data_IF_060827482383
#
_entry.id   IF_060827482383
#
_cell.length_a   1.000
_cell.length_b   1.000
_cell.length_c   1.000
_cell.angle_alpha   90.00
_cell.angle_beta   90.00
_cell.angle_gamma   90.00
#
_symmetry.space_group_name_H-M   'P 1'
#
loop_
_entity.id
_entity.type
_entity.pdbx_description
1 polymer ?
#
# COMPACT_ATOMS: atom_id res chain seq x y z
N UNK A 1 -0.14 -67.06 -75.89
CA UNK A 1 -1.18 -65.70 -76.08
C UNK A 1 -1.05 -65.13 -75.00
N UNK A 2 -0.08 -63.53 -75.34
CA UNK A 2 0.39 -62.81 -74.07
C UNK A 2 -0.67 -61.63 -74.38
N UNK A 3 -1.67 -60.97 -73.02
CA UNK A 3 -2.56 -60.37 -73.25
C UNK A 3 -1.80 -59.11 -72.74
N UNK A 4 -1.81 -58.12 -72.88
CA UNK A 4 -0.63 -56.94 -72.08
C UNK A 4 -1.71 -56.40 -72.00
N UNK A 5 -1.93 -55.98 -70.45
CA UNK A 5 -2.86 -54.65 -69.70
C UNK A 5 -2.06 -53.23 -69.85
N UNK A 6 -2.09 -52.77 -70.36
CA UNK A 6 -2.24 -51.51 -70.24
C UNK A 6 -2.06 -50.55 -69.41
N UNK A 7 -0.84 -49.71 -68.16
CA UNK A 7 -0.73 -49.27 -67.23
C UNK A 7 -1.36 -48.06 -67.56
N UNK A 8 -2.59 -47.23 -67.51
CA UNK A 8 -2.89 -45.95 -67.31
C UNK A 8 -2.80 -45.36 -66.71
N UNK A 9 -1.30 -44.76 -66.48
CA UNK A 9 -0.86 -43.48 -65.04
C UNK A 9 -1.56 -42.38 -65.89
N UNK A 10 -2.60 -42.06 -65.09
CA UNK A 10 -3.42 -40.68 -65.32
C UNK A 10 -2.48 -39.94 -64.10
N UNK A 11 -1.71 -38.88 -64.77
CA UNK A 11 -0.77 -37.99 -64.21
C UNK A 11 -1.79 -36.58 -63.57
N UNK A 12 -2.11 -36.67 -62.04
CA UNK A 12 -3.00 -35.62 -61.65
C UNK A 12 -1.54 -34.52 -61.30
N UNK A 13 -1.90 -33.64 -61.76
CA UNK A 13 -1.30 -32.21 -61.11
C UNK A 13 -1.22 -32.37 -59.25
N UNK A 14 0.10 -31.76 -58.92
CA UNK A 14 0.59 -31.77 -57.59
C UNK A 14 -0.84 -30.60 -56.79
N UNK A 15 -1.39 -31.10 -55.58
CA UNK A 15 -1.98 -30.22 -55.04
C UNK A 15 -1.22 -28.82 -54.93
N UNK A 16 -1.96 -27.61 -54.44
CA UNK A 16 -1.29 -26.44 -54.23
C UNK A 16 -0.77 -26.67 -52.68
N UNK A 17 0.45 -26.34 -52.09
CA UNK A 17 0.65 -26.34 -50.78
C UNK A 17 -0.87 -25.44 -49.79
N UNK A 18 -0.69 -26.01 -48.61
CA UNK A 18 -1.56 -25.79 -47.81
C UNK A 18 -0.86 -23.98 -47.00
N UNK A 19 -2.38 -23.63 -46.84
CA UNK A 19 -2.00 -22.02 -46.38
C UNK A 19 -1.21 -22.17 -45.11
N UNK A 20 0.06 -21.41 -45.15
CA UNK A 20 0.39 -21.17 -44.08
C UNK A 20 -0.22 -20.73 -42.57
N UNK A 21 -0.19 -21.60 -41.11
CA UNK A 21 -0.97 -21.49 -40.10
C UNK A 21 -1.03 -19.69 -39.89
N UNK A 22 -2.19 -19.11 -40.14
CA UNK A 22 -2.38 -17.91 -39.68
C UNK A 22 -2.50 -17.82 -38.64
N UNK A 23 -1.06 -17.43 -38.19
CA UNK A 23 -1.09 -17.09 -36.17
C UNK A 23 -2.73 -16.88 -35.76
N UNK A 24 -2.69 -17.45 -34.92
CA UNK A 24 -4.44 -17.45 -34.55
C UNK A 24 -4.27 -15.73 -33.48
N UNK A 25 -4.92 -15.00 -34.71
CA UNK A 25 -5.36 -13.41 -34.94
C UNK A 25 -6.46 -13.28 -33.53
N UNK A 26 -7.05 -14.58 -32.44
CA UNK A 26 -7.68 -14.76 -31.77
C UNK A 26 -6.81 -14.31 -30.27
N UNK A 27 -5.68 -14.62 -30.10
CA UNK A 27 -4.77 -13.92 -28.93
C UNK A 27 -5.09 -12.33 -28.86
N UNK A 28 -5.07 -11.56 -30.07
CA UNK A 28 -5.37 -9.91 -30.06
C UNK A 28 -6.57 -9.79 -30.19
N UNK A 29 -7.72 -10.84 -29.93
CA UNK A 29 -9.05 -10.24 -29.90
C UNK A 29 -9.69 -10.49 -28.71
N UNK A 30 -8.80 -10.70 -27.54
CA UNK A 30 -9.46 -10.90 -26.16
C UNK A 30 -8.82 -9.64 -25.16
N UNK A 31 -8.53 -8.51 -26.33
CA UNK A 31 -8.61 -7.49 -25.56
C UNK A 31 -10.02 -6.95 -25.23
N UNK A 32 -10.73 -7.58 -24.75
CA UNK A 32 -12.34 -7.47 -23.84
C UNK A 32 -11.82 -5.99 -22.84
N UNK A 33 -12.20 -5.14 -23.05
CA UNK A 33 -11.97 -4.29 -22.13
C UNK A 33 -11.84 -4.30 -20.41
N UNK A 34 -10.94 -5.41 -20.14
CA UNK A 34 -10.88 -5.69 -18.81
C UNK A 34 -10.55 -4.52 -18.24
N UNK A 35 -11.32 -3.64 -17.24
CA UNK A 35 -10.68 -2.39 -16.15
C UNK A 35 -10.99 -3.44 -15.01
N UNK A 36 -9.98 -3.31 -13.70
CA UNK A 36 -10.24 -4.07 -12.76
C UNK A 36 -10.78 -2.79 -11.66
N UNK A 37 -11.77 -3.71 -10.81
CA UNK A 37 -12.29 -2.67 -10.16
C UNK A 37 -11.66 -2.60 -8.69
N UNK A 38 -11.17 -1.34 -7.82
CA UNK A 38 -10.71 -1.54 -6.62
C UNK A 38 -11.88 -0.44 -5.66
N UNK A 39 -12.08 -1.41 -5.05
CA UNK A 39 -13.05 -0.64 -3.54
C UNK A 39 -12.23 0.19 -3.00
N UNK A 40 -12.33 1.35 -2.94
CA UNK A 40 -12.12 2.63 -2.03
C UNK A 40 -13.17 2.84 -0.73
N UNK A 41 -12.55 2.03 0.39
CA UNK A 41 -13.34 2.29 1.77
C UNK A 41 -13.64 3.71 1.92
N UNK A 42 -12.04 5.10 1.66
CA UNK A 42 -12.04 5.90 2.40
C UNK A 42 -13.06 7.13 1.47
N UNK A 43 -13.16 6.88 0.14
CA UNK A 43 -13.58 7.40 -0.88
C UNK A 43 -15.53 7.04 -0.87
N UNK A 44 -15.40 5.71 -0.19
CA UNK A 44 -16.81 4.94 -0.48
C UNK A 44 -17.49 5.00 -2.05
N UNK A 45 -16.20 5.17 -3.28
CA UNK A 45 -16.45 4.48 -4.19
C UNK A 45 -15.49 3.75 -4.88
N UNK A 46 -16.40 3.25 -6.03
CA UNK A 46 -15.30 2.23 -6.71
C UNK A 46 -14.18 2.75 -8.07
N UNK A 47 -12.86 2.50 -7.80
CA UNK A 47 -12.35 3.20 -8.94
C UNK A 47 -12.00 1.99 -10.18
N UNK A 48 -11.68 2.60 -11.26
CA UNK A 48 -11.54 1.63 -12.60
C UNK A 48 -10.16 1.95 -12.75
N UNK A 49 -9.11 0.80 -12.85
CA UNK A 49 -7.32 0.63 -13.89
C UNK A 49 -7.84 0.12 -14.78
N UNK A 50 -7.22 0.24 -15.70
CA UNK A 50 -6.97 -0.63 -17.19
C UNK A 50 -6.05 -2.22 -16.63
N UNK A 51 -6.12 -3.42 -16.61
CA UNK A 51 -5.57 -4.30 -16.87
C UNK A 51 -4.12 -4.15 -17.09
N UNK A 52 -2.82 -4.19 -15.70
CA UNK A 52 -1.66 -3.68 -16.31
C UNK A 52 -1.39 -2.98 -15.15
N UNK A 53 -2.15 -2.32 -14.62
CA UNK A 53 -1.57 -0.83 -14.16
C UNK A 53 -1.02 -1.71 -12.65
N UNK A 54 0.45 -0.63 -12.13
CA UNK A 54 0.88 -0.28 -11.39
C UNK A 54 0.33 -0.33 -9.62
N UNK A 55 -0.09 -1.11 -8.99
CA UNK A 55 -0.72 -0.53 -7.50
C UNK A 55 -0.16 0.68 -7.13
N UNK A 56 0.85 0.96 -6.89
CA UNK A 56 1.41 2.45 -6.34
C UNK A 56 0.72 3.53 -7.34
N UNK A 57 0.77 3.24 -8.89
CA UNK A 57 0.57 4.12 -9.45
C UNK A 57 -1.12 4.46 -8.99
N UNK A 58 -1.91 3.53 -9.62
CA UNK A 58 -3.93 3.18 -8.91
C UNK A 58 -3.85 4.38 -7.52
N UNK A 59 -3.06 3.81 -6.31
CA UNK A 59 -2.79 4.44 -4.98
C UNK A 59 -2.31 5.98 -5.01
N UNK A 60 -1.54 6.51 -5.70
CA UNK A 60 -1.36 7.61 -6.10
C UNK A 60 -2.65 8.69 -6.50
N UNK A 61 -3.17 7.75 -7.64
CA UNK A 61 -4.54 8.70 -8.34
C UNK A 61 -5.37 8.40 -7.15
N UNK A 62 -5.84 7.55 -6.41
CA UNK A 62 -7.13 7.35 -5.45
C UNK A 62 -6.62 8.55 -4.66
N UNK A 63 -5.36 8.50 -4.03
CA UNK A 63 -4.63 9.27 -3.09
C UNK A 63 -5.13 10.89 -3.32
N UNK A 64 -4.87 11.36 -4.31
CA UNK A 64 -5.22 12.41 -5.29
C UNK A 64 -6.46 12.97 -5.26
N UNK A 65 -7.71 12.21 -5.25
CA UNK A 65 -9.54 12.07 -5.44
C UNK A 65 -9.77 12.07 -3.93
N UNK A 66 -9.07 11.90 -3.34
CA UNK A 66 -9.48 11.68 -1.62
C UNK A 66 -9.79 13.20 -1.49
N UNK A 67 -11.13 13.31 -0.26
CA UNK A 67 -11.75 14.67 -0.04
C UNK A 67 -10.90 14.71 0.79
N UNK A 68 -10.83 16.57 1.69
CA UNK A 68 -10.02 17.28 2.57
C UNK A 68 -10.50 16.13 3.98
N UNK A 69 -8.97 15.31 4.53
CA UNK A 69 -9.58 14.85 5.76
C UNK A 69 -10.02 13.10 5.64
N UNK A 70 -10.49 12.85 4.44
CA UNK A 70 -10.25 11.81 4.48
C UNK A 70 -8.79 10.63 4.61
N UNK A 71 -9.15 9.11 4.86
CA UNK A 71 -7.96 8.40 5.78
C UNK A 71 -6.97 8.15 4.24
N UNK A 72 -5.75 8.62 4.29
CA UNK A 72 -4.88 8.24 3.44
C UNK A 72 -4.68 6.80 3.11
N UNK A 73 -5.04 6.74 2.17
CA UNK A 73 -4.93 5.03 1.06
C UNK A 73 -3.12 4.83 1.58
N UNK A 74 -2.67 3.59 1.85
CA UNK A 74 -1.49 2.76 2.18
C UNK A 74 -1.01 2.21 0.93
N UNK A 75 -1.84 0.87 0.82
CA UNK A 75 -1.65 0.06 -0.39
C UNK A 75 -3.34 -0.50 -0.53
N UNK A 76 -3.15 -1.27 -1.73
CA UNK A 76 -4.68 -2.04 -2.06
C UNK A 76 -4.03 -3.86 -1.98
N UNK A 77 -5.24 -4.27 -1.13
CA UNK A 77 -5.64 -5.83 -1.25
C UNK A 77 -6.08 -6.30 -2.18
N UNK A 78 -6.25 -7.59 -2.07
CA UNK A 78 -7.25 -8.69 -2.83
C UNK A 78 -7.59 -9.33 -1.50
N UNK A 79 -8.93 -8.98 -1.21
CA UNK A 79 -9.57 -9.93 0.25
C UNK A 79 -10.91 -10.70 -0.39
N UNK A 80 -10.34 -11.51 0.48
CA UNK A 80 -11.76 -12.89 0.16
C UNK A 80 -12.38 -13.43 1.66
N UNK A 81 -13.40 -13.28 1.53
CA UNK A 81 -14.37 -13.55 3.21
C UNK A 81 -13.43 -15.01 3.55
N UNK A 82 -13.33 -15.37 5.18
CA UNK A 82 -12.77 -16.09 5.38
C UNK A 82 -11.20 -16.70 4.88
N UNK A 83 -10.90 -15.85 4.30
CA UNK A 83 -8.99 -15.68 4.09
C UNK A 83 -8.44 -14.75 4.09
N UNK A 84 -6.89 -14.94 4.10
CA UNK A 84 -6.05 -13.78 4.09
C UNK A 84 -5.87 -12.91 3.23
N UNK A 85 -5.90 -11.38 3.58
CA UNK A 85 -5.86 -10.59 2.45
C UNK A 85 -4.50 -10.48 1.76
N UNK A 86 -4.42 -10.48 0.44
CA UNK A 86 -3.14 -10.07 -0.44
C UNK A 86 -2.27 -9.17 -0.52
N UNK A 87 -1.46 -8.34 -0.19
CA UNK A 87 -1.37 -7.02 -0.02
C UNK A 87 -0.43 -7.06 -1.72
N UNK A 88 -0.49 -5.87 -2.25
CA UNK A 88 0.26 -5.62 -3.41
C UNK A 88 1.01 -4.34 -3.05
N UNK A 89 2.18 -4.85 -3.60
CA UNK A 89 3.10 -3.80 -3.22
C UNK A 89 3.60 -2.35 -4.45
N UNK A 90 4.32 -1.81 -4.16
CA UNK A 90 3.46 -0.59 -5.20
C UNK A 90 4.35 -0.75 -6.72
N UNK A 91 5.03 -1.61 -7.06
CA UNK A 91 5.73 -2.14 -8.31
C UNK A 91 4.46 -3.40 -9.05
N UNK A 92 3.77 -3.84 -7.89
CA UNK A 92 3.04 -4.99 -8.44
C UNK A 92 2.05 -4.48 -9.60
N UNK A 93 1.78 -4.96 -10.53
CA UNK A 93 0.99 -5.39 -11.38
C UNK A 93 -0.55 -5.62 -10.37
N UNK A 94 -1.63 -4.68 -10.64
CA UNK A 94 -2.93 -5.00 -10.21
C UNK A 94 -3.02 -6.57 -11.33
N UNK A 95 -4.05 -7.46 -10.36
CA UNK A 95 -4.71 -8.61 -11.22
C UNK A 95 -6.21 -8.94 -10.62
N UNK A 96 -6.63 -9.46 -11.06
CA UNK A 96 -7.71 -9.90 -10.34
C UNK A 96 -7.68 -11.45 -10.12
N UNK A 97 -7.65 -11.91 -8.72
CA UNK A 97 -7.56 -13.37 -8.18
C UNK A 97 -8.99 -14.43 -9.13
N UNK A 98 -9.81 -13.79 -9.25
CA UNK A 98 -11.12 -14.41 -9.95
C UNK A 98 -11.92 -14.80 -8.39
N UNK A 99 -12.83 -15.73 -8.74
CA UNK A 99 -13.78 -16.14 -7.69
C UNK A 99 -13.92 -15.42 -5.99
N UNK A 100 -14.79 -14.53 -6.44
CA UNK A 100 -14.84 -14.27 -4.84
C UNK A 100 -13.79 -13.06 -3.82
N UNK A 101 -12.97 -13.04 -4.95
CA UNK A 101 -11.24 -11.92 -4.44
C UNK A 101 -12.09 -10.55 -5.29
N UNK A 102 -11.67 -9.70 -4.38
CA UNK A 102 -12.31 -8.07 -4.47
C UNK A 102 -10.70 -7.26 -4.16
N UNK A 103 -10.43 -6.49 -5.06
CA UNK A 103 -9.51 -5.93 -4.98
C UNK A 103 -10.17 -4.26 -4.03
N UNK A 104 -9.57 -4.05 -2.72
CA UNK A 104 -9.98 -2.68 -1.74
C UNK A 104 -8.67 -2.02 -1.60
N UNK A 105 -8.32 -0.76 -1.40
CA UNK A 105 -8.01 -0.21 -0.60
C UNK A 105 -7.63 -0.28 0.51
N UNK A 106 -6.60 -0.74 1.54
CA UNK A 106 -5.98 -0.46 2.78
C UNK A 106 -5.69 0.78 3.55
N UNK A 107 -6.18 1.57 4.68
CA UNK A 107 -5.95 3.04 4.99
C UNK A 107 -5.29 2.97 6.03
N UNK A 108 -4.94 3.92 6.42
CA UNK A 108 -4.08 4.55 7.71
C UNK A 108 -5.39 4.03 8.93
N UNK A 109 -6.08 4.38 8.85
CA UNK A 109 -7.76 4.20 9.46
C UNK A 109 -7.84 2.55 9.96
N UNK A 110 -7.64 1.77 8.95
CA UNK A 110 -7.84 0.51 9.00
C UNK A 110 -6.52 -0.39 9.68
N UNK A 111 -5.22 0.35 9.28
CA UNK A 111 -3.90 0.32 9.89
C UNK A 111 -4.20 0.00 11.70
N UNK A 112 -4.19 1.23 11.89
CA UNK A 112 -4.59 1.50 13.49
C UNK A 112 -5.80 0.74 13.96
N UNK A 113 -7.09 0.03 13.56
CA UNK A 113 -8.08 -0.78 14.01
C UNK A 113 -7.30 -2.28 13.90
N UNK A 114 -7.19 -2.71 12.88
CA UNK A 114 -6.08 -4.11 12.86
C UNK A 114 -4.66 -4.16 13.87
N UNK A 115 -4.38 -3.07 14.71
CA UNK A 115 -3.07 -3.12 15.11
C UNK A 115 -3.76 -2.87 17.06
N UNK A 116 -5.07 -2.00 16.78
CA UNK A 116 -5.73 -2.22 18.14
C UNK A 116 -6.53 -4.36 18.18
N UNK A 117 -6.66 -4.44 17.23
CA UNK A 117 -7.11 -5.79 17.62
C UNK A 117 -5.88 -6.85 17.82
N UNK A 118 -4.34 -6.49 16.99
CA UNK A 118 -3.59 -7.54 17.46
C UNK A 118 -2.99 -7.42 19.17
N UNK A 119 -3.20 -5.91 19.26
CA UNK A 119 -2.51 -5.81 20.64
C UNK A 119 -3.89 -6.46 21.67
N UNK A 120 -5.27 -6.50 21.38
CA UNK A 120 -6.24 -7.10 21.87
C UNK A 120 -5.97 -8.59 22.31
N UNK A 121 -5.41 -9.19 21.39
CA UNK A 121 -5.22 -10.72 21.02
C UNK A 121 -3.87 -11.17 21.89
N UNK A 122 -3.04 -10.09 22.46
CA UNK A 122 -2.20 -10.58 23.00
C UNK A 122 -2.25 -10.90 24.72
N UNK A 123 -2.66 -12.50 25.28
CA UNK A 123 -2.94 -11.78 26.37
C UNK A 123 -2.21 -10.90 26.71
N UNK A 124 -3.00 -9.95 28.12
CA UNK A 124 -2.70 -9.40 28.63
C UNK A 124 -2.93 -10.26 30.28
N UNK A 125 -1.64 -9.81 30.61
CA UNK A 125 -1.04 -10.77 31.99
C UNK A 125 -1.51 -9.80 33.26
N UNK A 126 -2.55 -10.29 33.62
CA UNK A 126 -3.37 -10.16 34.41
C UNK A 126 -2.35 -9.84 36.08
N UNK A 127 -2.15 -8.46 36.03
CA UNK A 127 -1.97 -8.07 37.54
C UNK A 127 -2.90 -7.12 38.05
N UNK A 128 -3.80 -8.08 38.75
CA UNK A 128 -4.56 -7.13 39.51
C UNK A 128 -3.90 -6.00 40.58
N UNK A 129 -4.37 -4.71 40.01
CA UNK A 129 -5.03 -4.06 41.81
C UNK A 129 -5.71 -2.48 41.10
N UNK A 130 -6.41 -1.90 41.76
CA UNK A 130 -6.85 -1.09 42.19
C UNK A 130 -7.33 0.54 41.30
N UNK A 131 -8.69 0.53 40.82
CA UNK A 131 -8.89 2.16 41.12
C UNK A 131 -9.18 2.97 40.12
N UNK A 132 -10.21 2.86 39.32
CA UNK A 132 -11.69 4.17 38.00
C UNK A 132 -10.41 5.29 37.62
N UNK A 133 -11.27 6.07 36.73
CA UNK A 133 -12.17 5.87 35.89
C UNK A 133 -11.96 6.54 34.50
N UNK A 134 -12.57 5.93 33.72
CA UNK A 134 -13.18 6.73 31.98
C UNK A 134 -12.72 8.05 31.65
N UNK A 135 -11.79 7.75 30.55
CA UNK A 135 -12.77 8.45 29.47
C UNK A 135 -11.94 8.26 27.88
N UNK A 136 -13.01 8.39 27.40
CA UNK A 136 -13.27 8.65 25.49
C UNK A 136 -11.93 7.88 24.79
N UNK A 137 -12.62 7.07 24.18
CA UNK A 137 -11.91 6.92 22.47
C UNK A 137 -11.55 8.18 21.60
N UNK A 138 -10.46 8.25 21.75
CA UNK A 138 -9.90 9.65 20.34
C UNK A 138 -8.82 9.20 20.10
N UNK A 139 -8.97 8.95 18.44
CA UNK A 139 -8.42 8.22 17.59
C UNK A 139 -6.58 8.36 17.56
N UNK A 140 -6.22 7.24 16.88
CA UNK A 140 -4.75 7.47 16.84
C UNK A 140 -4.16 8.21 16.02
N UNK A 141 -4.27 9.55 16.54
CA UNK A 141 -3.21 10.42 16.08
C UNK A 141 -2.13 10.62 16.60
N UNK A 142 -1.28 10.65 15.79
CA UNK A 142 -0.15 11.01 16.38
C UNK A 142 0.29 11.76 18.09
N UNK A 143 0.45 11.16 19.12
CA UNK A 143 -0.35 11.53 20.40
C UNK A 143 0.34 12.90 20.71
N UNK A 144 -0.93 13.73 20.88
CA UNK A 144 -0.55 15.11 21.33
C UNK A 144 0.78 15.03 22.52
N UNK A 145 1.06 14.10 23.40
CA UNK A 145 1.73 14.33 24.63
C UNK A 145 3.75 13.88 23.61
N UNK A 146 3.54 13.67 22.37
CA UNK A 146 4.86 13.49 22.09
C UNK A 146 5.26 14.82 21.26
N UNK A 147 4.40 15.48 20.67
CA UNK A 147 4.39 16.21 19.97
C UNK A 147 4.50 17.51 20.72
N UNK A 148 3.81 17.55 21.97
CA UNK A 148 4.40 18.47 22.97
C UNK A 148 5.75 18.40 23.92
N UNK A 149 5.84 17.23 24.04
CA UNK A 149 7.16 16.58 24.54
C UNK A 149 8.51 16.77 23.78
N UNK A 150 8.16 16.63 22.06
CA UNK A 150 8.98 17.36 21.21
C UNK A 150 9.18 18.56 21.15
N UNK A 151 8.15 19.76 21.23
CA UNK A 151 8.50 20.97 21.48
C UNK A 151 9.65 21.44 23.03
N UNK A 152 9.08 21.05 23.82
CA UNK A 152 9.34 21.65 25.21
C UNK A 152 10.97 21.16 25.22
N UNK A 153 11.12 19.66 24.69
CA UNK A 153 12.99 19.63 24.46
C UNK A 153 13.55 20.79 23.51
N UNK A 154 12.63 21.24 22.36
CA UNK A 154 13.31 22.35 20.90
C UNK A 154 13.60 23.68 22.24
N UNK A 155 12.22 24.32 23.28
CA UNK A 155 12.32 25.05 24.43
C UNK A 155 13.35 25.02 24.69
N UNK A 156 13.69 23.67 25.07
CA UNK A 156 14.96 23.81 26.64
C UNK A 156 15.92 24.14 26.17
N UNK A 157 16.46 23.66 24.76
CA UNK A 157 17.51 23.01 24.21
C UNK A 157 17.92 24.53 23.24
N UNK A 158 17.05 25.62 23.12
CA UNK A 158 17.16 26.43 23.07
C UNK A 158 17.83 27.97 23.96
N UNK A 159 16.91 27.48 25.32
CA UNK A 159 17.42 28.29 26.25
C UNK A 159 18.31 28.09 27.20
N UNK A 160 18.73 26.60 27.05
CA UNK A 160 20.17 25.84 27.34
C UNK A 160 20.86 26.83 26.65
N UNK A 161 20.78 26.93 25.08
CA UNK A 161 21.86 26.86 23.90
C UNK A 161 22.49 28.82 23.98
N UNK A 162 20.72 29.50 24.42
CA UNK A 162 21.44 31.15 24.93
C UNK A 162 22.33 30.55 26.01
N UNK A 163 21.92 30.47 26.96
CA UNK A 163 22.28 30.73 28.08
C UNK A 163 23.86 30.39 27.86
N UNK A 164 24.37 29.32 27.63
CA UNK A 164 25.37 28.45 27.16
C UNK A 164 26.12 29.88 26.23
N UNK A 165 25.71 30.07 25.53
CA UNK A 165 26.34 31.22 24.27
C UNK A 165 26.81 32.59 25.31
N UNK A 166 25.91 33.12 26.04
CA UNK A 166 25.63 34.39 26.62
C UNK A 166 26.73 34.23 27.86
N UNK A 167 27.60 32.99 28.49
CA UNK A 167 28.47 32.51 29.51
C UNK A 167 29.78 32.61 28.87
N UNK A 168 29.25 31.79 27.24
CA UNK A 168 31.05 31.47 26.89
C UNK A 168 31.25 33.03 26.15
N UNK A 169 30.18 34.22 25.78
CA UNK A 169 30.85 35.19 25.81
C UNK A 169 31.14 36.00 26.68
N UNK A 170 30.69 36.31 27.84
CA UNK A 170 31.03 36.65 29.41
C UNK A 170 31.92 35.92 30.18
N UNK A 171 32.59 34.83 29.25
CA UNK A 171 33.94 33.90 30.36
C UNK A 171 34.40 34.92 31.65
N UNK A 172 34.95 35.78 31.15
CA UNK A 172 36.24 36.35 31.75
C UNK A 172 35.57 36.53 33.47
N UNK A 173 34.69 37.09 33.04
CA UNK A 173 33.19 37.55 33.93
C UNK A 173 32.77 36.43 35.00
N UNK A 174 32.51 35.57 34.52
CA UNK A 174 31.84 34.59 35.00
C UNK A 174 33.07 33.80 35.82
N UNK A 175 34.05 33.72 35.54
CA UNK A 175 35.27 32.81 35.88
C UNK A 175 35.70 33.88 37.18
N UNK A 176 35.34 34.72 37.10
CA UNK A 176 35.40 35.96 38.33
C UNK A 176 34.71 35.60 39.35
N UNK A 177 33.53 35.66 38.68
CA UNK A 177 32.25 35.32 39.89
C UNK A 177 32.37 34.21 40.44
N UNK A 178 32.38 33.20 39.99
CA UNK A 178 32.73 31.94 40.31
C UNK A 178 33.85 31.68 41.63
N UNK A 179 34.91 32.21 41.32
CA UNK A 179 36.47 32.60 42.35
C UNK A 179 35.90 33.58 43.57
N UNK A 180 34.83 34.22 43.49
CA UNK A 180 34.19 35.07 44.46
C UNK A 180 33.47 34.34 45.27
N UNK A 181 32.67 33.52 44.75
CA UNK A 181 31.59 32.79 45.75
C UNK A 181 32.74 31.32 46.29
N UNK A 182 34.04 30.77 45.71
CA UNK A 182 34.42 29.46 46.19
C UNK A 182 35.61 30.67 47.39
#
# INVERSE_FOLDING_TARGET
MAEQEEDSKVNSPPSPPPPPPVLSFSIFLIQSCCFLEVICKSLGKTSRFAAGTKAGFAVSLINRKLDVGAPFVLHIEAVKDGEEPISFGPDAVLVDYGNGWKLQTFSVLDYGVRQAEHFQRIPKQQSSDGSRPATTATNPGISFLYMAKILVAFVLLFVLGASFTLALENLPRLILFINSFM
#
